data_IF_971491980945
#
_entry.id   IF_971491980945
#
_cell.length_a   1.000
_cell.length_b   1.000
_cell.length_c   1.000
_cell.angle_alpha   90.00
_cell.angle_beta   90.00
_cell.angle_gamma   90.00
#
_symmetry.space_group_name_H-M   'P 1'
#
loop_
_entity.id
_entity.type
_entity.pdbx_description
1 polymer ?
#
# COMPACT_ATOMS: atom_id res chain seq x y z
N UNK A 1 -12.40 -20.90 46.99
CA UNK A 1 -12.15 -20.03 45.72
C UNK A 1 -12.01 -20.98 44.37
N UNK A 2 -12.96 -21.02 43.68
CA UNK A 2 -12.70 -21.26 42.13
C UNK A 2 -13.81 -20.76 41.27
N UNK A 3 -13.90 -19.97 40.45
CA UNK A 3 -14.45 -19.85 39.47
C UNK A 3 -14.08 -20.15 37.89
N UNK A 4 -14.12 -20.71 37.42
CA UNK A 4 -14.11 -21.44 36.26
C UNK A 4 -15.37 -21.04 35.46
N UNK A 5 -15.36 -19.96 34.24
CA UNK A 5 -16.40 -20.23 32.93
C UNK A 5 -16.11 -19.37 32.08
N UNK A 6 -15.57 -19.54 30.92
CA UNK A 6 -15.71 -19.00 29.89
C UNK A 6 -16.96 -17.83 29.43
N UNK A 7 -16.16 -16.58 28.90
CA UNK A 7 -16.78 -16.30 27.85
C UNK A 7 -16.20 -15.97 26.66
N UNK A 8 -16.41 -16.84 25.29
CA UNK A 8 -16.41 -17.20 24.60
C UNK A 8 -17.17 -15.23 23.38
N UNK A 9 -16.89 -15.07 22.53
CA UNK A 9 -17.32 -14.20 21.73
C UNK A 9 -17.20 -12.95 21.86
N UNK A 10 -16.84 -12.01 21.30
CA UNK A 10 -16.43 -11.15 20.48
C UNK A 10 -16.32 -9.82 19.52
N UNK A 11 -14.95 -9.95 18.82
CA UNK A 11 -15.31 -9.19 17.70
C UNK A 11 -15.36 -7.90 17.63
N UNK A 12 -13.94 -7.02 18.09
CA UNK A 12 -14.06 -6.13 17.16
C UNK A 12 -12.28 -6.10 17.03
N UNK A 13 -12.08 -6.49 15.50
CA UNK A 13 -12.53 -5.33 14.49
C UNK A 13 -11.91 -3.89 14.45
N UNK A 14 -10.95 -3.31 15.28
CA UNK A 14 -10.44 -2.44 15.45
C UNK A 14 -9.33 -2.80 14.23
N UNK A 15 -9.87 -2.92 12.77
CA UNK A 15 -9.18 -2.21 11.89
C UNK A 15 -9.66 -0.74 12.17
N UNK A 16 -8.84 0.18 12.41
CA UNK A 16 -8.73 1.49 12.95
C UNK A 16 -8.84 1.89 11.35
N UNK A 17 -10.02 2.41 11.50
CA UNK A 17 -10.57 3.34 9.89
C UNK A 17 -9.26 3.80 9.83
N UNK A 18 -9.32 3.67 8.81
CA UNK A 18 -7.97 4.59 8.00
C UNK A 18 -8.56 5.75 8.10
N UNK A 19 -8.60 7.17 8.67
CA UNK A 19 -9.45 8.01 8.82
C UNK A 19 -8.15 9.05 7.86
N UNK A 20 -7.94 8.87 6.93
CA UNK A 20 -7.13 9.62 6.22
C UNK A 20 -6.93 9.90 4.80
N UNK A 21 -8.09 9.67 3.82
CA UNK A 21 -7.58 10.23 2.96
C UNK A 21 -6.67 10.47 2.32
N UNK A 22 -6.27 11.58 3.00
CA UNK A 22 -4.82 12.29 3.04
C UNK A 22 -3.52 11.57 3.25
N UNK A 23 -3.90 10.47 4.24
CA UNK A 23 -2.55 9.45 4.76
C UNK A 23 -2.57 8.17 3.66
N UNK A 24 -3.72 7.98 3.18
CA UNK A 24 -3.47 7.14 2.04
C UNK A 24 -2.73 7.46 0.90
N UNK A 25 -3.69 8.54 0.52
CA UNK A 25 -2.46 9.51 -0.34
C UNK A 25 -1.27 9.41 -0.45
N UNK A 26 -1.07 10.62 0.32
CA UNK A 26 0.70 10.38 0.78
C UNK A 26 1.57 9.26 0.56
N UNK A 27 0.94 8.33 1.30
CA UNK A 27 1.61 7.01 1.61
C UNK A 27 1.60 6.30 -0.10
N UNK A 28 0.56 6.44 -0.62
CA UNK A 28 0.31 5.96 -2.45
C UNK A 28 1.55 6.83 -3.42
N UNK A 29 1.76 8.32 -3.14
CA UNK A 29 2.62 9.14 -3.63
C UNK A 29 3.95 8.33 -3.49
N UNK A 30 4.27 8.48 -2.48
CA UNK A 30 5.55 8.12 -1.82
C UNK A 30 6.01 7.16 -2.30
N UNK A 31 5.37 5.72 -2.24
CA UNK A 31 5.85 4.66 -2.58
C UNK A 31 5.64 4.85 -4.71
N UNK A 32 5.12 4.87 -4.97
CA UNK A 32 4.56 5.08 -6.34
C UNK A 32 5.77 5.93 -7.16
N UNK A 33 6.07 7.12 -6.34
CA UNK A 33 7.45 7.79 -6.83
C UNK A 33 8.58 6.87 -6.71
N UNK A 34 9.12 6.67 -5.61
CA UNK A 34 9.88 5.70 -5.36
C UNK A 34 9.90 4.65 -6.54
N UNK A 35 9.29 3.75 -6.67
CA UNK A 35 9.09 2.97 -7.72
C UNK A 35 9.40 3.00 -9.14
N UNK A 36 8.87 4.17 -9.25
CA UNK A 36 9.05 5.11 -10.37
C UNK A 36 10.73 5.29 -10.98
N UNK A 37 11.15 6.08 -10.06
CA UNK A 37 12.18 6.39 -9.79
C UNK A 37 13.37 5.21 -9.96
N UNK A 38 13.26 4.16 -9.84
CA UNK A 38 13.85 2.55 -9.78
C UNK A 38 14.25 2.28 -11.26
N UNK A 39 12.96 2.89 -12.05
CA UNK A 39 12.82 2.48 -13.34
C UNK A 39 12.95 3.99 -14.30
N UNK A 40 14.16 4.64 -14.13
CA UNK A 40 14.21 5.68 -15.24
C UNK A 40 13.71 5.29 -17.13
N UNK A 41 14.26 4.36 -17.38
CA UNK A 41 13.72 3.97 -18.68
C UNK A 41 12.18 4.11 -18.83
N UNK A 42 11.60 3.47 -17.55
CA UNK A 42 10.02 3.40 -18.09
C UNK A 42 9.55 1.71 -17.37
N UNK A 43 8.58 1.55 -16.88
CA UNK A 43 8.41 0.34 -16.94
C UNK A 43 7.52 -0.96 -18.00
N UNK A 44 8.28 -0.20 -19.24
CA UNK A 44 8.53 -1.19 -20.37
C UNK A 44 9.15 -2.78 -20.33
N UNK A 45 8.55 -3.85 -19.85
CA UNK A 45 9.46 -5.27 -20.01
C UNK A 45 10.04 -5.44 -18.34
N UNK A 46 9.31 -4.17 -17.90
CA UNK A 46 9.38 -4.93 -15.94
C UNK A 46 8.32 -5.72 -15.71
N UNK A 47 8.86 -7.15 -15.41
CA UNK A 47 7.79 -7.78 -15.29
C UNK A 47 6.53 -7.47 -13.51
N UNK A 48 5.19 -7.46 -14.01
CA UNK A 48 4.31 -7.31 -12.80
C UNK A 48 5.15 -7.67 -11.52
N UNK A 49 5.57 -9.29 -10.94
CA UNK A 49 6.31 -9.61 -9.92
C UNK A 49 7.37 -8.73 -9.56
N UNK A 50 8.42 -8.13 -10.61
CA UNK A 50 9.00 -7.22 -10.14
C UNK A 50 8.45 -6.00 -9.28
N UNK A 51 7.77 -5.35 -9.49
CA UNK A 51 6.88 -3.78 -9.37
C UNK A 51 6.44 -4.16 -8.47
N UNK A 52 6.17 -5.38 -8.20
CA UNK A 52 5.07 -5.79 -6.59
C UNK A 52 6.07 -5.73 -6.16
N UNK A 53 7.16 -6.32 -6.00
CA UNK A 53 8.13 -6.27 -5.20
C UNK A 53 9.08 -5.20 -5.12
N UNK A 54 9.20 -4.41 -5.97
CA UNK A 54 9.70 -3.02 -5.20
C UNK A 54 8.25 -2.13 -4.77
N UNK A 55 7.38 -2.31 -4.98
CA UNK A 55 6.15 -1.17 -4.43
C UNK A 55 6.65 -1.65 -2.70
N UNK A 56 6.63 -3.05 -2.44
CA UNK A 56 6.50 -4.26 -1.28
C UNK A 56 8.09 -3.56 -0.64
N UNK A 57 9.08 -3.96 -1.05
CA UNK A 57 10.47 -3.06 -0.96
C UNK A 57 10.54 -1.72 -0.03
N UNK A 58 9.75 -0.72 -0.83
CA UNK A 58 9.32 0.94 -0.55
C UNK A 58 8.78 0.95 0.81
N UNK A 59 7.41 -0.02 1.09
CA UNK A 59 6.99 -0.10 1.91
C UNK A 59 8.21 -0.26 3.11
N UNK A 60 8.40 -1.38 3.10
CA UNK A 60 9.28 -1.73 4.03
C UNK A 60 10.89 -0.14 4.33
N UNK A 61 11.39 -0.02 3.50
CA UNK A 61 12.38 0.97 3.43
C UNK A 61 11.90 2.38 4.35
N UNK A 62 10.81 2.55 3.50
CA UNK A 62 9.99 4.16 4.66
C UNK A 62 9.40 4.07 5.56
N UNK A 63 9.13 2.87 6.05
CA UNK A 63 8.02 2.55 7.37
C UNK A 63 8.99 1.88 8.40
N UNK A 64 10.02 1.68 8.01
CA UNK A 64 11.17 0.05 8.65
C UNK A 64 10.77 0.62 10.22
N UNK A 65 11.02 1.83 10.68
CA UNK A 65 10.73 2.32 12.44
C UNK A 65 9.13 2.51 12.78
N UNK A 66 8.34 2.31 11.54
CA UNK A 66 7.14 2.69 12.54
C UNK A 66 6.27 1.06 11.48
N UNK A 67 6.60 -0.22 11.95
CA UNK A 67 5.82 -1.64 12.05
C UNK A 67 4.26 -1.33 11.87
N UNK A 68 3.75 -0.37 12.10
CA UNK A 68 2.18 -0.41 12.15
C UNK A 68 1.96 0.37 10.73
N UNK A 69 2.61 1.67 10.14
CA UNK A 69 2.63 2.15 8.79
C UNK A 69 3.32 0.60 8.16
N UNK A 70 4.20 0.01 8.49
CA UNK A 70 4.41 -0.83 7.36
C UNK A 70 4.00 -1.55 7.10
N UNK A 71 3.37 -2.52 7.96
CA UNK A 71 2.08 -3.32 7.88
C UNK A 71 0.89 -2.70 7.08
N UNK A 72 0.11 -1.46 7.24
CA UNK A 72 -0.65 -0.97 6.41
C UNK A 72 -0.22 -0.68 4.64
N UNK A 73 0.76 -0.26 4.64
CA UNK A 73 1.47 -0.36 3.51
C UNK A 73 1.61 -1.55 2.68
N UNK A 74 2.30 -2.73 3.61
CA UNK A 74 2.13 -3.87 2.64
C UNK A 74 0.39 -4.01 2.20
N UNK A 75 -0.07 -4.17 3.42
CA UNK A 75 -1.54 -4.46 3.54
C UNK A 75 -2.43 -3.12 1.77
N UNK A 76 -2.33 -2.72 1.70
CA UNK A 76 -2.38 -1.59 0.29
C UNK A 76 -1.85 -2.08 -0.65
N UNK A 77 -0.56 -2.38 -1.07
CA UNK A 77 0.03 -3.25 -1.78
C UNK A 77 -0.48 -4.35 -2.59
N UNK A 78 -0.55 -5.08 -1.00
CA UNK A 78 -1.43 -6.53 -1.32
C UNK A 78 -2.72 -6.39 -1.97
N UNK A 79 -3.43 -5.29 -1.86
CA UNK A 79 -5.14 -4.91 -2.13
C UNK A 79 -5.35 -4.43 -3.80
N UNK A 80 -4.16 -3.21 -3.83
CA UNK A 80 -4.50 -1.99 -5.01
C UNK A 80 -3.39 -2.83 -6.31
N UNK A 81 -2.03 -3.43 -5.50
CA UNK A 81 -0.85 -3.31 -6.38
C UNK A 81 -0.92 -3.74 -8.13
N UNK A 82 -1.89 -4.56 -8.44
CA UNK A 82 -2.20 -4.99 -9.51
C UNK A 82 -2.88 -3.49 -10.53
N UNK A 83 -3.84 -2.98 -9.85
CA UNK A 83 -4.43 -1.53 -10.34
C UNK A 83 -3.66 -0.37 -10.15
N UNK A 84 -2.53 -0.23 -9.12
CA UNK A 84 -1.27 0.63 -9.32
C UNK A 84 -0.28 0.28 -10.66
N UNK A 85 0.28 -1.21 -10.54
CA UNK A 85 1.09 -1.22 -11.86
C UNK A 85 0.25 -0.74 -12.98
N UNK A 86 -0.95 -1.20 -13.14
CA UNK A 86 -1.36 -0.49 -14.59
C UNK A 86 -1.27 0.73 -14.77
N UNK A 87 -1.62 1.70 -13.63
CA UNK A 87 -1.90 2.85 -13.17
C UNK A 87 -0.21 3.55 -13.58
N UNK A 88 0.41 2.61 -12.84
CA UNK A 88 2.15 3.12 -13.29
C UNK A 88 2.52 3.14 -14.62
N UNK A 89 1.83 2.24 -15.48
CA UNK A 89 2.15 1.93 -16.87
C UNK A 89 2.13 2.82 -17.52
N UNK A 90 0.69 3.72 -17.64
CA UNK A 90 -0.21 4.64 -18.36
C UNK A 90 0.31 5.84 -17.66
N UNK A 91 0.41 6.26 -16.48
CA UNK A 91 0.97 7.59 -16.25
C UNK A 91 2.19 7.66 -15.54
N UNK A 92 2.72 9.34 -15.78
CA UNK A 92 4.12 8.84 -15.97
C UNK A 92 4.56 9.67 -14.10
N UNK A 93 3.20 9.93 -13.26
CA UNK A 93 3.24 10.63 -12.10
C UNK A 93 2.73 9.96 -10.73
N UNK A 94 3.55 9.78 -9.68
CA UNK A 94 2.71 9.40 -9.33
C UNK A 94 1.00 9.70 -8.29
N UNK A 95 0.96 11.25 -8.84
CA UNK A 95 0.01 11.73 -8.04
C UNK A 95 -1.39 11.26 -9.55
N UNK A 96 -0.89 10.95 -10.29
CA UNK A 96 -2.30 10.35 -11.29
C UNK A 96 -2.32 9.11 -11.66
N UNK A 97 -1.54 8.07 -10.64
CA UNK A 97 -1.53 6.57 -9.97
C UNK A 97 -2.40 7.01 -8.63
N UNK A 98 -2.15 7.81 -8.05
CA UNK A 98 -3.07 7.40 -6.75
C UNK A 98 -4.23 8.46 -6.79
N UNK A 99 -4.58 9.39 -7.71
CA UNK A 99 -5.63 9.97 -8.25
C UNK A 99 -7.00 9.29 -9.18
N UNK A 100 -6.26 8.93 -10.11
CA UNK A 100 -7.13 8.72 -11.14
C UNK A 100 -7.96 7.06 -10.50
N UNK A 101 -8.96 6.96 -11.39
CA UNK A 101 -9.25 5.53 -11.41
C UNK A 101 -8.34 4.36 -12.32
N UNK A 102 -8.29 3.16 -12.09
CA UNK A 102 -8.80 2.41 -10.97
C UNK A 102 -8.41 2.12 -9.34
N UNK A 103 -7.61 2.62 -10.05
CA UNK A 103 -5.76 2.85 -8.43
C UNK A 103 -6.41 3.75 -7.51
N UNK A 104 -7.51 4.82 -7.74
CA UNK A 104 -7.48 5.91 -6.93
C UNK A 104 -7.97 5.47 -5.25
N UNK A 105 -7.16 5.92 -4.68
CA UNK A 105 -7.04 5.46 -2.98
C UNK A 105 -6.70 7.24 -2.50
N UNK A 106 -6.79 8.29 -3.55
CA UNK A 106 -7.31 9.37 -3.32
C UNK A 106 -8.70 9.26 -4.15
#
# INVERSE_FOLDING_TARGET
>A
MHFITTVCLLSVAVIAAFAQTDGNCHLCEVVVNEVLALHPGGLNGVPDAVLMADLNNECEKYWSQDPTQDQGCHAWVTKNGASFIAAMRTNSSAYAVCHAPPASVC
#
